data_IF_919387624752
#
_entry.id   IF_919387624752
#
_cell.length_a   1.000
_cell.length_b   1.000
_cell.length_c   1.000
_cell.angle_alpha   90.00
_cell.angle_beta   90.00
_cell.angle_gamma   90.00
#
_symmetry.space_group_name_H-M   'P 1'
#
loop_
_entity.id
_entity.type
_entity.pdbx_description
1 polymer ?
#
# COMPACT_ATOMS: atom_id res chain seq x y z
N UNK A 1 -79.64 -23.39 4.42
CA UNK A 1 -78.80 -22.16 5.19
C UNK A 1 -78.40 -23.02 6.10
N UNK A 2 -76.94 -23.51 5.99
CA UNK A 2 -76.15 -24.03 7.11
C UNK A 2 -75.40 -23.40 8.25
N UNK A 3 -75.17 -23.39 9.54
CA UNK A 3 -74.55 -22.39 10.21
C UNK A 3 -73.05 -22.75 10.17
N UNK A 4 -72.72 -21.15 9.85
CA UNK A 4 -71.19 -20.92 10.12
C UNK A 4 -71.05 -20.93 11.14
N UNK A 5 -70.66 -21.33 12.74
CA UNK A 5 -70.23 -21.16 13.99
C UNK A 5 -68.80 -20.69 13.58
N UNK A 6 -67.82 -19.73 13.21
CA UNK A 6 -67.05 -19.46 13.59
C UNK A 6 -66.35 -18.86 14.73
N UNK A 7 -65.40 -20.07 16.06
CA UNK A 7 -65.30 -19.66 16.78
C UNK A 7 -64.15 -18.98 16.77
N UNK A 8 -64.01 -17.57 17.16
CA UNK A 8 -62.72 -16.85 17.03
C UNK A 8 -61.34 -17.69 17.51
N UNK A 9 -60.20 -16.82 17.22
CA UNK A 9 -59.38 -17.01 17.58
C UNK A 9 -58.99 -17.59 18.78
N UNK A 10 -58.27 -19.11 18.82
CA UNK A 10 -57.86 -19.64 20.25
C UNK A 10 -56.64 -18.72 21.07
N UNK A 11 -56.68 -19.11 22.38
CA UNK A 11 -55.46 -18.23 23.04
C UNK A 11 -54.18 -18.55 22.72
N UNK A 12 -53.70 -19.72 22.01
CA UNK A 12 -52.45 -20.08 21.34
C UNK A 12 -52.68 -19.22 20.14
N UNK A 13 -53.37 -19.40 19.50
CA UNK A 13 -53.53 -18.22 17.92
C UNK A 13 -53.05 -17.12 18.05
N UNK A 14 -53.83 -16.39 19.41
CA UNK A 14 -53.78 -14.59 19.22
C UNK A 14 -52.42 -14.90 20.01
N UNK A 15 -51.82 -15.77 20.70
CA UNK A 15 -50.55 -15.11 21.29
C UNK A 15 -49.59 -15.59 20.08
N UNK A 16 -49.49 -16.54 18.93
CA UNK A 16 -48.81 -16.91 18.38
C UNK A 16 -48.83 -15.62 17.00
N UNK A 17 -50.15 -15.13 16.82
CA UNK A 17 -50.34 -13.86 16.04
C UNK A 17 -49.90 -12.72 16.68
N UNK A 18 -49.98 -12.36 17.56
CA UNK A 18 -48.76 -11.40 18.48
C UNK A 18 -47.63 -11.10 18.28
N UNK A 19 -46.74 -12.73 18.77
CA UNK A 19 -45.05 -13.21 18.70
C UNK A 19 -44.96 -12.66 17.33
N UNK A 20 -45.69 -13.41 16.03
CA UNK A 20 -45.17 -13.31 14.67
C UNK A 20 -45.24 -11.32 14.28
N UNK A 21 -46.42 -10.81 14.92
CA UNK A 21 -46.15 -9.06 14.84
C UNK A 21 -44.99 -8.59 15.14
N UNK A 22 -44.12 -8.97 16.36
CA UNK A 22 -43.04 -8.32 17.26
C UNK A 22 -42.03 -9.03 15.81
N UNK A 23 -42.06 -10.11 15.50
CA UNK A 23 -40.91 -10.93 15.23
C UNK A 23 -40.92 -10.98 13.87
N UNK A 24 -41.17 -10.01 13.10
CA UNK A 24 -41.34 -10.12 11.91
C UNK A 24 -39.81 -10.93 11.14
N UNK A 25 -39.00 -10.08 11.60
CA UNK A 25 -37.44 -10.73 10.87
C UNK A 25 -37.36 -12.18 11.20
N UNK A 26 -37.78 -12.71 12.04
CA UNK A 26 -37.46 -14.36 12.55
C UNK A 26 -39.26 -14.58 13.04
N UNK A 27 -40.19 -15.18 12.21
CA UNK A 27 -41.22 -15.71 12.58
C UNK A 27 -41.07 -17.04 13.16
N UNK A 28 -42.10 -17.26 13.64
CA UNK A 28 -42.01 -18.71 14.93
C UNK A 28 -43.94 -19.27 14.71
N UNK A 29 -43.86 -20.51 14.40
CA UNK A 29 -44.86 -21.59 13.88
C UNK A 29 -44.90 -22.30 15.45
N UNK A 30 -44.51 -22.21 16.28
CA UNK A 30 -44.86 -23.19 17.42
C UNK A 30 -43.88 -22.63 18.87
N UNK A 31 -44.27 -23.27 20.08
CA UNK A 31 -44.02 -22.81 21.44
C UNK A 31 -43.00 -23.54 21.54
N UNK A 32 -42.31 -24.71 21.19
CA UNK A 32 -41.20 -25.33 21.53
C UNK A 32 -40.01 -25.35 20.81
N UNK A 33 -39.46 -25.45 19.43
CA UNK A 33 -38.12 -25.82 18.91
C UNK A 33 -38.01 -25.19 17.71
N UNK A 34 -38.76 -23.58 17.93
CA UNK A 34 -38.20 -22.36 17.56
C UNK A 34 -37.58 -21.72 18.25
N UNK A 35 -37.90 -22.01 19.76
CA UNK A 35 -36.96 -21.21 21.04
C UNK A 35 -36.20 -21.77 20.86
N UNK A 36 -35.54 -23.14 20.84
CA UNK A 36 -34.51 -23.69 21.21
C UNK A 36 -33.28 -23.47 21.31
N UNK A 37 -33.11 -22.68 20.18
CA UNK A 37 -31.50 -22.14 19.71
C UNK A 37 -31.22 -20.31 20.66
N UNK A 38 -32.45 -20.22 21.36
CA UNK A 38 -32.38 -18.96 22.22
C UNK A 38 -32.35 -17.58 21.60
N UNK A 39 -32.80 -17.50 20.20
CA UNK A 39 -32.08 -16.29 19.34
C UNK A 39 -33.11 -15.84 19.16
N UNK A 40 -34.48 -16.67 19.19
CA UNK A 40 -35.72 -16.06 18.96
C UNK A 40 -36.69 -15.27 20.47
N UNK A 41 -36.30 -15.72 21.99
CA UNK A 41 -36.41 -14.93 23.30
C UNK A 41 -35.12 -13.81 23.09
N UNK A 42 -34.33 -13.58 22.01
CA UNK A 42 -33.63 -12.52 22.28
C UNK A 42 -34.03 -11.61 21.40
N UNK A 43 -34.70 -11.87 20.25
CA UNK A 43 -35.26 -11.32 19.36
C UNK A 43 -36.85 -10.10 19.93
N UNK A 44 -37.06 -11.57 20.31
CA UNK A 44 -38.59 -10.75 21.51
C UNK A 44 -38.14 -9.91 22.53
N UNK A 45 -37.34 -9.70 22.96
CA UNK A 45 -37.09 -9.42 24.25
C UNK A 45 -36.43 -7.44 23.63
N UNK A 46 -35.71 -8.23 22.64
CA UNK A 46 -35.32 -6.94 22.17
C UNK A 46 -36.41 -6.05 21.17
N UNK A 47 -37.25 -6.46 19.94
CA UNK A 47 -38.74 -6.06 19.93
C UNK A 47 -39.53 -5.42 21.02
N UNK A 48 -39.60 -5.92 22.26
CA UNK A 48 -40.22 -5.33 23.67
C UNK A 48 -39.35 -4.35 23.71
N UNK A 49 -38.33 -3.91 23.93
CA UNK A 49 -36.95 -2.53 24.49
C UNK A 49 -35.71 -2.87 22.99
N UNK A 50 -35.67 -2.09 22.42
CA UNK A 50 -34.55 -1.89 21.60
C UNK A 50 -33.55 -1.60 21.99
N UNK A 51 -32.53 -2.49 22.14
CA UNK A 51 -31.24 -2.76 23.07
C UNK A 51 -31.05 -3.16 24.21
N UNK A 52 -31.72 -4.00 24.31
CA UNK A 52 -31.70 -4.63 25.58
C UNK A 52 -30.94 -6.17 25.11
N UNK A 53 -31.53 -6.54 23.82
CA UNK A 53 -30.43 -7.47 22.87
C UNK A 53 -29.87 -6.91 21.73
N UNK A 54 -29.24 -6.08 21.52
CA UNK A 54 -29.38 -5.46 20.09
C UNK A 54 -28.46 -6.37 19.09
N UNK A 55 -28.03 -7.03 19.75
CA UNK A 55 -26.62 -8.26 18.85
C UNK A 55 -27.29 -9.94 18.62
N UNK A 56 -28.84 -9.87 19.21
CA UNK A 56 -29.48 -10.97 18.62
C UNK A 56 -29.67 -11.76 17.33
N UNK A 57 -29.16 -10.84 16.50
CA UNK A 57 -29.05 -11.58 15.23
C UNK A 57 -27.50 -12.12 14.74
N UNK A 58 -26.62 -11.59 15.68
CA UNK A 58 -25.26 -12.28 15.55
C UNK A 58 -25.03 -13.33 16.05
N UNK A 59 -26.14 -13.44 17.11
CA UNK A 59 -25.90 -14.60 17.96
C UNK A 59 -25.97 -16.31 17.54
N UNK A 60 -24.62 -16.90 17.83
CA UNK A 60 -24.56 -18.48 17.22
C UNK A 60 -25.73 -19.13 17.68
N UNK A 61 -25.92 -20.22 16.63
CA UNK A 61 -27.22 -20.73 16.84
C UNK A 61 -27.05 -22.07 17.84
N UNK A 62 -25.35 -22.48 17.80
CA UNK A 62 -24.90 -23.32 19.16
C UNK A 62 -25.07 -22.96 20.21
N UNK A 63 -24.98 -22.19 20.83
CA UNK A 63 -24.42 -21.21 21.92
C UNK A 63 -25.99 -20.92 22.26
N UNK A 64 -26.83 -22.22 22.85
CA UNK A 64 -28.23 -22.10 22.87
C UNK A 64 -28.85 -21.58 24.45
N UNK A 65 -27.79 -22.48 25.73
CA UNK A 65 -27.84 -22.07 26.53
C UNK A 65 -27.57 -20.35 26.88
N UNK A 66 -26.80 -19.85 26.43
CA UNK A 66 -25.86 -18.30 26.81
C UNK A 66 -27.08 -17.48 26.01
N UNK A 67 -27.78 -17.66 24.82
CA UNK A 67 -28.84 -16.84 23.73
C UNK A 67 -29.68 -16.94 25.01
N UNK A 68 -30.39 -18.07 25.56
CA UNK A 68 -31.72 -17.72 26.58
C UNK A 68 -31.42 -17.47 27.32
N UNK A 69 -30.57 -17.42 28.52
CA UNK A 69 -29.73 -16.98 29.49
C UNK A 69 -29.67 -15.69 29.32
N UNK A 70 -28.86 -14.87 28.77
CA UNK A 70 -29.09 -13.40 28.04
C UNK A 70 -29.98 -12.46 28.18
N UNK A 71 -31.22 -13.17 27.47
CA UNK A 71 -32.35 -12.68 26.69
C UNK A 71 -32.94 -12.54 27.81
N UNK A 72 -33.64 -13.91 28.45
CA UNK A 72 -34.66 -14.07 30.14
C UNK A 72 -34.18 -13.17 31.43
N UNK A 73 -32.86 -13.17 31.27
CA UNK A 73 -32.23 -11.88 32.87
C UNK A 73 -32.23 -10.96 32.20
N UNK A 74 -32.49 -10.38 30.77
CA UNK A 74 -32.63 -9.00 30.50
C UNK A 74 -34.24 -8.84 30.81
N UNK A 75 -35.01 -10.13 30.44
CA UNK A 75 -36.27 -9.61 30.60
C UNK A 75 -36.73 -9.49 31.70
N UNK A 76 -36.49 -10.46 32.75
CA UNK A 76 -36.76 -10.14 33.80
C UNK A 76 -36.23 -9.04 35.23
N UNK A 77 -34.86 -8.62 34.60
CA UNK A 77 -34.44 -8.11 35.32
C UNK A 77 -35.14 -6.00 34.76
N UNK A 78 -35.14 -6.02 33.42
CA UNK A 78 -35.64 -4.75 32.84
C UNK A 78 -37.05 -4.76 31.98
N UNK A 79 -37.78 -5.84 32.02
CA UNK A 79 -39.21 -5.73 31.38
C UNK A 79 -40.31 -6.43 32.43
N UNK A 80 -39.62 -6.62 33.56
CA UNK A 80 -40.88 -7.55 34.49
C UNK A 80 -41.26 -8.63 34.24
N UNK A 81 -40.39 -9.20 33.35
CA UNK A 81 -40.89 -10.76 32.83
C UNK A 81 -40.55 -12.21 33.62
N UNK A 82 -41.04 -12.49 34.43
CA UNK A 82 -40.04 -13.57 36.07
C UNK A 82 -39.93 -14.61 34.66
N UNK A 83 -38.99 -15.35 35.05
CA UNK A 83 -38.59 -16.67 34.50
C UNK A 83 -39.58 -17.54 35.38
N UNK A 84 -40.60 -18.02 34.44
CA UNK A 84 -41.44 -19.11 34.90
C UNK A 84 -41.17 -20.17 34.64
N UNK A 85 -40.17 -20.65 33.60
CA UNK A 85 -39.33 -21.63 33.18
C UNK A 85 -37.45 -20.91 33.18
N UNK A 86 -36.97 -22.25 33.43
CA UNK A 86 -35.69 -21.70 33.24
C UNK A 86 -34.78 -21.83 31.54
N UNK A 87 -33.75 -21.56 31.57
CA UNK A 87 -33.50 -21.18 30.22
C UNK A 87 -32.52 -22.71 29.58
N UNK A 88 -32.14 -23.63 30.75
CA UNK A 88 -32.47 -24.81 30.22
C UNK A 88 -33.68 -25.70 30.18
N UNK A 89 -34.83 -25.55 30.37
CA UNK A 89 -35.99 -25.75 29.95
C UNK A 89 -36.36 -25.22 29.09
N UNK A 90 -35.98 -24.07 28.54
CA UNK A 90 -36.66 -23.43 27.07
C UNK A 90 -35.93 -24.18 26.23
N UNK A 91 -34.78 -24.05 26.11
CA UNK A 91 -34.16 -24.66 25.14
C UNK A 91 -34.05 -26.41 24.50
N UNK A 92 -34.84 -27.16 25.84
CA UNK A 92 -35.39 -28.08 25.17
C UNK A 92 -36.01 -28.55 23.98
N UNK A 93 -35.82 -29.31 23.16
CA UNK A 93 -36.73 -29.95 22.31
C UNK A 93 -38.31 -30.83 22.61
N UNK A 94 -38.06 -31.19 24.14
CA UNK A 94 -39.19 -31.80 24.49
C UNK A 94 -39.93 -30.57 25.76
N UNK A 95 -39.49 -29.53 25.66
CA UNK A 95 -40.18 -28.49 26.63
C UNK A 95 -41.71 -28.57 26.46
N UNK A 96 -42.12 -28.49 27.66
CA UNK A 96 -44.19 -28.60 27.61
C UNK A 96 -44.71 -27.40 27.17
N UNK A 97 -45.16 -27.19 26.05
CA UNK A 97 -45.81 -26.17 25.35
C UNK A 97 -46.53 -24.97 25.74
N UNK A 98 -47.17 -25.84 27.52
CA UNK A 98 -47.80 -25.27 27.91
C UNK A 98 -46.89 -24.02 28.94
N UNK A 99 -45.98 -24.96 29.66
CA UNK A 99 -45.27 -23.88 30.28
C UNK A 99 -44.43 -22.84 29.71
N UNK A 100 -43.90 -23.00 28.16
CA UNK A 100 -43.51 -22.02 27.05
C UNK A 100 -44.68 -20.57 26.75
N UNK A 101 -45.74 -21.20 26.19
CA UNK A 101 -47.02 -20.75 26.37
C UNK A 101 -47.15 -19.29 27.54
N UNK A 102 -47.35 -19.79 28.77
CA UNK A 102 -47.27 -19.04 29.74
C UNK A 102 -46.44 -18.35 30.56
N UNK A 103 -44.89 -18.75 30.14
CA UNK A 103 -43.94 -17.60 30.44
C UNK A 103 -43.93 -16.57 29.06
N UNK A 104 -44.15 -17.10 27.69
CA UNK A 104 -44.45 -16.03 26.82
C UNK A 104 -46.17 -14.87 26.74
N UNK A 105 -46.40 -15.84 26.98
CA UNK A 105 -47.84 -14.32 27.47
C UNK A 105 -47.97 -13.57 28.27
N UNK A 106 -46.51 -13.78 29.26
CA UNK A 106 -46.11 -11.87 29.97
C UNK A 106 -45.91 -10.73 29.33
N UNK A 107 -45.08 -11.03 27.85
CA UNK A 107 -44.44 -10.32 27.14
C UNK A 107 -45.60 -9.30 26.19
N UNK A 108 -46.81 -9.54 26.29
CA UNK A 108 -47.56 -8.98 26.04
C UNK A 108 -47.87 -7.60 27.12
N UNK A 109 -47.71 -7.50 27.93
CA UNK A 109 -47.59 -6.61 28.89
C UNK A 109 -45.93 -6.44 29.85
N UNK A 110 -45.40 -6.59 29.20
CA UNK A 110 -44.06 -6.27 29.74
C UNK A 110 -43.61 -4.90 29.64
N UNK A 111 -43.09 -4.10 30.57
CA UNK A 111 -42.61 -2.70 30.69
C UNK A 111 -41.19 -2.24 30.92
N UNK A 112 -41.05 -1.75 30.54
CA UNK A 112 -39.38 -1.74 30.22
C UNK A 112 -39.36 -0.37 31.85
N UNK A 113 -38.39 -0.75 32.55
CA UNK A 113 -37.82 -0.27 33.75
C UNK A 113 -37.19 0.78 33.31
N UNK A 114 -37.39 2.18 34.31
CA UNK A 114 -36.34 3.28 34.08
C UNK A 114 -34.88 3.06 34.49
N UNK A 115 -34.02 2.94 33.53
CA UNK A 115 -32.20 3.47 33.73
C UNK A 115 -31.95 2.01 33.18
N UNK A 116 -33.02 1.28 32.66
CA UNK A 116 -32.14 0.31 31.75
C UNK A 116 -30.75 0.25 30.71
N UNK A 117 -29.93 -0.66 30.59
CA UNK A 117 -28.93 -0.23 30.12
C UNK A 117 -29.09 -0.56 28.38
N UNK A 118 -29.79 0.45 27.88
CA UNK A 118 -30.00 0.27 26.12
C UNK A 118 -28.98 0.54 26.02
N UNK A 119 -28.73 -0.52 25.24
CA UNK A 119 -27.50 -0.55 24.03
C UNK A 119 -27.66 -0.04 22.63
N UNK A 120 -27.22 1.12 22.15
CA UNK A 120 -27.16 1.65 20.67
C UNK A 120 -26.68 -0.14 19.75
N UNK A 121 -28.16 -0.43 18.39
CA UNK A 121 -27.42 -1.15 17.70
C UNK A 121 -26.25 -1.20 17.34
N UNK A 122 -25.37 -2.35 17.02
CA UNK A 122 -23.98 -2.46 16.50
C UNK A 122 -24.15 -1.69 15.00
N UNK A 123 -23.85 -0.62 14.47
CA UNK A 123 -23.80 -0.29 12.80
C UNK A 123 -22.12 -0.21 12.54
N UNK A 124 -21.92 -1.23 11.70
CA UNK A 124 -20.27 -0.82 10.95
C UNK A 124 -20.08 -0.05 10.37
N UNK A 125 -21.62 0.03 9.99
CA UNK A 125 -21.66 1.50 8.59
C UNK A 125 -21.50 2.53 8.82
N UNK A 126 -21.04 2.85 10.30
CA UNK A 126 -20.94 4.39 11.53
C UNK A 126 -19.78 4.59 11.60
N UNK A 127 -18.85 3.14 11.32
CA UNK A 127 -17.50 3.44 11.70
C UNK A 127 -16.83 3.78 10.75
N UNK A 128 -15.82 4.95 10.98
CA UNK A 128 -15.30 6.04 9.89
C UNK A 128 -13.77 5.52 10.34
N UNK A 129 -13.08 4.83 9.13
CA UNK A 129 -11.34 5.01 9.03
C UNK A 129 -10.91 5.98 7.80
N UNK A 130 -9.85 6.91 8.66
CA UNK A 130 -9.22 7.80 7.94
C UNK A 130 -7.22 7.93 8.54
N UNK A 131 -6.99 8.54 7.59
CA UNK A 131 -5.96 8.95 7.81
C UNK A 131 -4.51 8.79 6.38
N UNK A 132 -3.32 8.91 6.70
CA UNK A 132 -2.53 8.99 5.53
C UNK A 132 -2.13 7.38 5.17
N UNK A 133 -2.14 6.54 6.11
CA UNK A 133 -2.36 4.93 5.84
C UNK A 133 -3.49 4.33 5.17
N UNK A 134 -4.32 5.31 4.83
CA UNK A 134 -5.23 5.35 4.24
C UNK A 134 -5.72 5.27 3.02
N UNK A 135 -5.10 6.13 2.30
CA UNK A 135 -4.55 6.86 1.12
C UNK A 135 -4.38 5.99 0.27
N UNK A 136 -4.79 6.60 -1.20
CA UNK A 136 -4.27 5.73 -2.10
C UNK A 136 -2.90 5.53 -2.27
N UNK A 137 -2.25 6.93 -2.30
CA UNK A 137 -0.82 6.76 -2.48
C UNK A 137 -0.29 8.51 -1.15
N UNK A 138 1.00 7.98 -1.33
CA UNK A 138 1.74 8.67 -0.45
C UNK A 138 2.81 7.88 0.69
N UNK A 139 2.33 6.72 0.73
CA UNK A 139 2.62 5.95 1.87
C UNK A 139 3.97 5.10 1.03
N UNK A 140 4.82 4.69 2.00
CA UNK A 140 6.56 4.24 1.65
C UNK A 140 7.21 3.20 2.37
N UNK A 141 7.90 2.48 1.31
CA UNK A 141 8.14 1.01 1.85
C UNK A 141 9.32 1.67 3.32
N UNK A 142 8.79 0.99 4.40
CA UNK A 142 9.47 1.05 5.70
C UNK A 142 9.30 2.19 6.25
N UNK A 143 8.24 2.85 5.92
CA UNK A 143 8.15 3.87 6.74
C UNK A 143 6.67 4.12 7.22
N UNK A 144 6.03 4.18 8.37
CA UNK A 144 5.05 3.80 9.65
C UNK A 144 3.55 4.42 8.44
N UNK A 145 2.94 3.95 8.05
CA UNK A 145 1.78 3.98 7.27
C UNK A 145 0.37 4.12 8.73
N UNK A 146 0.45 5.16 8.96
CA UNK A 146 -0.67 5.77 10.34
C UNK A 146 -1.99 6.06 10.10
N UNK A 147 -3.34 5.63 10.82
CA UNK A 147 -4.71 5.82 10.42
C UNK A 147 -5.53 6.07 11.84
N UNK A 148 -6.55 6.16 12.11
CA UNK A 148 -7.69 6.19 12.63
C UNK A 148 -8.33 5.35 12.46
N UNK A 149 -9.36 4.64 13.60
CA UNK A 149 -10.92 4.12 13.79
C UNK A 149 -11.64 5.44 14.24
N UNK A 150 -12.61 5.73 14.15
CA UNK A 150 -14.13 6.05 15.27
C UNK A 150 -14.88 5.45 15.07
N UNK A 151 -14.88 4.69 15.69
CA UNK A 151 -16.14 3.77 15.85
C UNK A 151 -17.52 4.42 17.27
N UNK A 152 -17.33 5.71 17.68
CA UNK A 152 -18.33 6.16 18.73
C UNK A 152 -19.57 6.29 18.30
N UNK A 153 -20.06 6.43 17.28
CA UNK A 153 -21.11 6.11 17.13
C UNK A 153 -21.69 4.48 17.11
N UNK A 154 -20.66 3.62 16.49
CA UNK A 154 -20.99 2.52 16.14
C UNK A 154 -21.22 1.51 17.19
N UNK A 155 -21.98 2.08 18.49
CA UNK A 155 -21.92 0.57 19.45
C UNK A 155 -20.73 0.15 19.93
N UNK A 156 -21.14 -0.71 20.92
CA UNK A 156 -20.09 -1.83 21.24
C UNK A 156 -19.90 -2.93 20.42
N UNK A 157 -18.24 -2.80 19.95
CA UNK A 157 -17.74 -4.13 19.12
C UNK A 157 -16.27 -4.46 19.21
N UNK A 158 -15.80 -5.49 18.88
CA UNK A 158 -14.28 -5.34 18.43
C UNK A 158 -13.73 -5.16 17.10
N UNK A 159 -12.74 -4.28 17.34
CA UNK A 159 -12.19 -3.63 15.80
C UNK A 159 -11.34 -4.88 15.61
N UNK A 160 -10.79 -5.38 14.26
CA UNK A 160 -9.96 -5.84 13.58
C UNK A 160 -9.46 -5.24 12.35
N UNK A 161 -8.21 -5.29 12.33
CA UNK A 161 -8.10 -4.84 10.84
C UNK A 161 -6.68 -5.87 10.08
N UNK A 162 -6.76 -6.10 9.28
CA UNK A 162 -6.28 -6.97 8.38
C UNK A 162 -5.72 -6.05 6.90
N UNK A 163 -4.21 -6.23 7.27
CA UNK A 163 -3.52 -5.72 5.68
C UNK A 163 -2.60 -6.90 5.39
N UNK A 164 -3.29 -6.59 3.92
CA UNK A 164 -2.35 -7.48 2.62
C UNK A 164 -1.25 -6.87 2.20
N UNK A 165 -0.57 -7.28 2.21
CA UNK A 165 0.80 -6.92 1.09
C UNK A 165 0.07 -7.24 -0.46
N UNK A 166 1.01 -7.22 -1.21
CA UNK A 166 0.76 -7.03 -3.06
C UNK A 166 0.92 -8.67 -3.61
N UNK A 167 1.72 -9.29 -2.12
CA UNK A 167 1.47 -11.09 -2.56
C UNK A 167 0.25 -11.77 -1.95
N UNK A 168 -0.80 -11.32 -1.41
CA UNK A 168 -1.96 -11.60 -0.55
C UNK A 168 -1.20 -11.88 1.02
N UNK A 169 -0.19 -11.67 1.47
CA UNK A 169 -0.08 -12.31 2.91
C UNK A 169 0.15 -11.06 3.79
N UNK A 170 -0.17 -11.50 5.23
CA UNK A 170 -0.77 -10.63 6.36
C UNK A 170 0.57 -9.74 7.02
N UNK A 171 0.50 -8.34 7.05
CA UNK A 171 1.05 -7.69 7.08
C UNK A 171 0.81 -7.06 8.66
N UNK A 172 2.02 -7.41 9.26
CA UNK A 172 1.83 -7.02 11.03
C UNK A 172 0.84 -5.40 10.74
N UNK A 173 0.14 -5.02 11.83
CA UNK A 173 -0.54 -4.17 11.83
C UNK A 173 -1.14 -3.90 13.68
N UNK A 174 -0.50 -2.74 14.53
CA UNK A 174 -0.06 -2.42 15.53
C UNK A 174 -2.00 -1.50 15.49
N UNK A 175 -2.78 -1.87 16.36
CA UNK A 175 -4.17 -1.44 16.91
C UNK A 175 -4.19 -0.83 18.76
N UNK A 176 -3.75 0.21 18.94
CA UNK A 176 -4.14 0.69 20.12
C UNK A 176 -5.03 1.60 20.39
N UNK A 177 -5.93 1.31 21.02
CA UNK A 177 -7.68 1.76 21.51
C UNK A 177 -6.98 3.35 22.63
N UNK A 178 -7.68 4.19 22.17
CA UNK A 178 -7.29 5.29 22.64
C UNK A 178 -7.82 5.69 23.65
N UNK A 179 -7.19 6.55 24.91
CA UNK A 179 -7.81 7.02 26.54
C UNK A 179 -9.04 7.98 25.93
N UNK A 180 -8.51 8.97 25.12
CA UNK A 180 -8.51 10.74 25.36
C UNK A 180 -10.17 10.78 24.58
N UNK A 181 -10.36 9.84 23.96
CA UNK A 181 -11.83 9.99 23.02
C UNK A 181 -12.54 8.23 23.02
N UNK A 182 -13.80 8.06 23.65
CA UNK A 182 -14.24 6.48 23.49
C UNK A 182 -14.53 6.11 22.33
N UNK A 183 -14.35 4.73 22.29
CA UNK A 183 -14.35 3.73 20.80
C UNK A 183 -13.46 4.58 19.72
N UNK A 184 -12.09 4.94 20.09
CA UNK A 184 -11.23 5.32 19.04
C UNK A 184 -10.51 4.92 19.19
N UNK A 185 -9.31 3.98 17.96
CA UNK A 185 -8.02 3.67 17.77
C UNK A 185 -7.20 3.94 16.95
N UNK A 186 -6.01 4.39 17.57
CA UNK A 186 -4.81 4.48 16.53
C UNK A 186 -3.97 3.26 15.90
N UNK A 187 -3.98 2.96 14.54
CA UNK A 187 -3.45 2.14 14.09
C UNK A 187 -2.05 2.43 13.16
N UNK A 188 -1.14 1.33 12.98
CA UNK A 188 -0.15 1.64 11.80
C UNK A 188 0.35 0.16 11.61
N UNK A 189 0.83 0.76 10.20
CA UNK A 189 1.55 -0.73 9.79
C UNK A 189 2.96 0.16 9.20
N UNK A 190 3.52 -0.79 8.91
CA UNK A 190 5.18 -0.98 8.24
C UNK A 190 5.11 -1.61 7.12
N UNK A 191 4.95 -1.06 5.54
CA UNK A 191 4.81 -1.58 4.50
C UNK A 191 6.27 -2.32 4.37
N UNK A 192 6.35 -3.46 3.97
CA UNK A 192 7.68 -4.20 3.84
C UNK A 192 8.28 -3.63 2.06
N UNK A 193 7.24 -3.94 1.38
CA UNK A 193 7.42 -3.92 -0.14
C UNK A 193 6.49 -3.10 -0.59
N UNK A 194 7.14 -2.51 -1.86
CA UNK A 194 6.26 -1.91 -2.85
C UNK A 194 5.41 -2.50 -3.45
N UNK A 195 4.17 -1.88 -3.80
CA UNK A 195 3.26 -2.39 -4.70
C UNK A 195 1.60 -1.90 -4.02
N UNK A 196 0.38 -2.50 -4.31
CA UNK A 196 -0.86 -2.23 -4.04
C UNK A 196 -0.95 -3.44 -2.80
N UNK A 197 -1.50 -2.23 -1.52
CA UNK A 197 -1.99 -3.38 -0.41
C UNK A 197 -3.39 -3.29 -0.68
N UNK A 198 -4.09 -4.21 0.66
CA UNK A 198 -5.52 -4.29 0.64
C UNK A 198 -5.42 -4.01 2.57
N UNK A 199 -6.30 -2.97 2.83
CA UNK A 199 -6.61 -2.87 4.29
C UNK A 199 -7.74 -2.82 4.25
N UNK A 200 -7.88 -4.59 5.06
CA UNK A 200 -9.71 -4.25 5.49
C UNK A 200 -10.18 -4.10 6.74
N UNK A 201 -10.77 -3.54 7.61
CA UNK A 201 -11.36 -3.26 8.29
C UNK A 201 -12.96 -3.39 8.90
N UNK A 202 -12.66 -4.43 9.77
CA UNK A 202 -14.20 -5.06 10.55
C UNK A 202 -14.55 -4.51 11.56
N UNK A 203 -15.47 -4.03 11.93
CA UNK A 203 -15.97 -3.63 13.38
C UNK A 203 -17.34 -4.71 13.68
N UNK A 204 -17.44 -5.83 15.15
CA UNK A 204 -17.82 -6.54 15.33
C UNK A 204 -18.36 -7.89 13.74
N UNK A 205 -16.85 -8.38 13.19
CA UNK A 205 -17.05 -9.28 12.60
C UNK A 205 -17.39 -8.31 11.10
N UNK A 206 -18.10 -7.46 11.26
CA UNK A 206 -18.48 -7.09 9.62
C UNK A 206 -17.50 -6.09 8.86
N UNK A 207 -17.37 -6.00 7.94
CA UNK A 207 -16.71 -5.06 7.44
C UNK A 207 -17.23 -3.59 7.03
N UNK A 208 -16.93 -2.75 7.81
CA UNK A 208 -16.87 -1.01 7.31
C UNK A 208 -16.94 -0.53 6.12
N UNK A 209 -17.43 0.89 6.19
CA UNK A 209 -17.46 1.33 5.05
C UNK A 209 -16.42 1.82 4.53
N UNK A 210 -16.21 1.75 3.00
CA UNK A 210 -15.32 1.90 2.13
C UNK A 210 -13.90 0.69 2.42
N UNK A 211 -14.20 -0.53 3.23
CA UNK A 211 -13.65 -1.62 3.45
C UNK A 211 -13.73 -2.29 2.25
N UNK A 212 -12.88 -2.97 1.33
CA UNK A 212 -11.31 -2.78 1.76
C UNK A 212 -10.69 -1.40 1.17
N UNK A 213 -9.42 -1.20 1.75
CA UNK A 213 -8.87 0.20 1.29
C UNK A 213 -8.08 -0.31 0.74
N UNK A 214 -7.61 0.54 -0.80
CA UNK A 214 -6.44 0.09 -1.77
C UNK A 214 -5.58 1.17 -1.16
N UNK A 215 -3.74 0.83 -0.97
CA UNK A 215 -3.26 1.71 -0.79
C UNK A 215 -1.77 1.03 -1.80
N UNK A 216 -1.70 2.27 -2.40
CA UNK A 216 -0.21 1.96 -3.21
C UNK A 216 0.91 2.53 -2.58
N UNK A 217 1.60 1.23 -2.34
CA UNK A 217 3.17 2.17 -1.53
C UNK A 217 4.12 1.93 -2.10
N UNK A 218 4.84 2.88 -2.21
CA UNK A 218 5.89 4.05 -3.32
C UNK A 218 7.09 2.78 -2.83
N UNK A 219 8.24 2.72 -3.12
CA UNK A 219 9.41 1.64 -3.41
C UNK A 219 10.04 3.08 -2.34
N UNK A 220 11.12 2.64 -1.33
CA UNK A 220 12.08 3.40 -1.05
C UNK A 220 13.06 3.68 -1.83
N UNK A 221 13.85 4.81 -1.56
CA UNK A 221 14.91 5.93 -2.49
C UNK A 221 15.43 4.48 -2.04
N UNK A 222 16.39 4.03 -3.36
CA UNK A 222 17.91 3.16 -2.82
C UNK A 222 18.68 4.34 -3.65
N UNK A 223 19.55 5.06 -3.24
CA UNK A 223 20.53 6.03 -3.79
C UNK A 223 21.71 5.13 -4.54
N UNK A 224 21.62 4.13 -3.79
CA UNK A 224 22.77 2.97 -4.54
C UNK A 224 22.79 2.63 -5.56
N UNK A 225 21.56 2.43 -6.11
CA UNK A 225 21.15 1.99 -7.52
C UNK A 225 21.26 2.83 -8.49
N UNK A 226 21.37 4.69 -8.30
CA UNK A 226 21.98 5.90 -8.90
C UNK A 226 23.20 5.47 -9.40
N UNK A 227 23.57 6.28 -10.52
CA UNK A 227 24.39 5.85 -11.39
C UNK A 227 24.64 7.13 -12.00
N UNK A 228 25.76 7.77 -12.30
CA UNK A 228 25.72 8.91 -13.72
C UNK A 228 27.17 8.33 -14.20
N UNK A 229 26.61 9.30 -15.65
CA UNK A 229 27.84 9.44 -16.69
C UNK A 229 27.87 9.84 -17.50
N UNK A 230 29.04 10.67 -18.68
CA UNK A 230 29.14 11.77 -19.46
C UNK A 230 30.57 12.44 -19.64
N UNK A 231 30.43 13.27 -19.92
CA UNK A 231 31.65 14.22 -20.34
C UNK A 231 32.12 15.13 -19.32
N UNK A 232 31.17 15.19 -18.43
CA UNK A 232 31.30 16.37 -17.71
C UNK A 232 31.80 16.04 -16.16
N UNK A 233 31.65 14.63 -16.12
CA UNK A 233 32.28 13.74 -15.21
C UNK A 233 33.36 13.05 -15.28
N UNK A 234 34.25 13.23 -16.24
CA UNK A 234 35.26 12.08 -17.05
C UNK A 234 36.19 13.10 -16.23
N UNK A 235 37.12 11.98 -16.00
CA UNK A 235 38.97 12.94 -15.17
C UNK A 235 39.55 13.49 -15.95
N UNK A 236 39.29 13.70 -17.50
CA UNK A 236 39.90 14.56 -18.24
C UNK A 236 39.11 15.10 -19.28
N UNK A 237 39.30 16.12 -20.08
CA UNK A 237 38.97 16.49 -21.27
C UNK A 237 37.93 17.79 -20.96
N UNK A 238 37.67 18.21 -20.21
CA UNK A 238 36.97 19.19 -19.73
C UNK A 238 37.83 20.64 -20.07
N UNK A 239 37.14 22.39 -20.00
CA UNK A 239 37.91 22.60 -20.82
C UNK A 239 37.23 24.12 -20.00
N UNK A 240 38.28 25.09 -19.45
CA UNK A 240 37.76 26.30 -18.44
C UNK A 240 36.37 27.31 -19.95
N UNK A 241 35.42 27.74 -19.52
CA UNK A 241 35.00 28.13 -20.36
C UNK A 241 33.74 27.58 -21.31
N UNK A 242 34.14 26.20 -21.40
CA UNK A 242 33.50 25.21 -22.54
C UNK A 242 31.84 24.56 -21.30
N UNK A 243 30.69 24.69 -22.34
CA UNK A 243 29.94 24.09 -21.68
C UNK A 243 29.92 22.45 -21.90
N UNK A 244 29.58 21.58 -20.52
CA UNK A 244 29.58 20.44 -20.49
C UNK A 244 28.94 20.05 -19.63
N UNK A 245 28.84 18.58 -19.75
CA UNK A 245 27.55 17.81 -19.42
C UNK A 245 27.56 16.65 -18.66
N UNK A 246 26.14 16.02 -17.83
CA UNK A 246 26.41 14.45 -17.50
C UNK A 246 25.05 14.40 -17.33
N UNK A 247 24.59 12.78 -17.54
CA UNK A 247 23.13 12.32 -16.94
C UNK A 247 23.50 11.88 -15.48
N UNK A 248 22.82 11.74 -14.96
CA UNK A 248 22.32 10.68 -13.60
C UNK A 248 20.81 9.89 -13.83
N UNK A 249 21.08 8.98 -13.85
CA UNK A 249 20.10 7.87 -14.25
C UNK A 249 19.67 6.76 -12.97
N UNK A 250 18.44 7.20 -12.65
CA UNK A 250 17.77 6.73 -11.55
C UNK A 250 16.96 5.20 -11.62
N UNK A 251 17.14 4.24 -12.52
CA UNK A 251 16.37 3.27 -12.99
C UNK A 251 16.34 2.27 -11.33
N UNK A 252 15.42 1.95 -10.95
CA UNK A 252 15.70 1.03 -10.14
C UNK A 252 16.04 1.48 -8.91
N UNK A 253 16.22 2.96 -8.67
CA UNK A 253 16.20 3.44 -7.69
C UNK A 253 15.33 4.14 -6.89
N UNK A 254 14.19 3.85 -7.33
CA UNK A 254 12.62 4.46 -6.63
C UNK A 254 12.93 6.19 -6.84
N UNK A 255 12.09 6.48 -5.80
CA UNK A 255 11.30 7.59 -6.09
C UNK A 255 11.91 9.01 -5.32
N UNK A 256 13.15 9.76 -6.05
CA UNK A 256 13.77 10.60 -5.67
C UNK A 256 14.28 11.97 -6.16
N UNK A 257 14.56 12.84 -5.82
CA UNK A 257 15.10 13.90 -6.39
C UNK A 257 16.77 13.99 -6.37
N UNK A 258 17.02 14.44 -7.53
CA UNK A 258 18.50 14.35 -7.91
C UNK A 258 19.10 15.96 -7.45
N UNK A 259 19.65 15.94 -7.10
CA UNK A 259 21.12 17.08 -6.74
C UNK A 259 22.68 16.78 -6.93
N UNK A 260 23.17 18.38 -7.15
CA UNK A 260 24.24 17.80 -7.70
C UNK A 260 25.07 19.44 -7.33
N UNK A 261 26.33 19.14 -6.45
CA UNK A 261 27.04 20.50 -6.27
C UNK A 261 28.35 19.82 -6.54
N UNK A 262 29.12 21.12 -7.25
CA UNK A 262 30.51 20.86 -7.88
C UNK A 262 31.19 22.00 -7.11
N UNK A 263 32.39 21.96 -6.78
CA UNK A 263 33.54 22.35 -5.76
C UNK A 263 34.33 22.96 -6.94
N UNK A 264 34.97 23.96 -6.81
CA UNK A 264 36.03 24.58 -7.16
C UNK A 264 37.60 23.83 -6.86
N UNK A 265 38.75 24.30 -7.06
CA UNK A 265 39.87 23.65 -7.10
C UNK A 265 40.15 24.38 -5.65
N UNK A 266 39.34 25.50 -5.22
CA UNK A 266 39.43 26.28 -3.96
C UNK A 266 38.15 25.75 -3.01
N UNK A 267 37.73 24.97 -3.13
CA UNK A 267 36.25 24.49 -2.55
C UNK A 267 35.20 25.15 -2.63
N UNK A 268 34.95 26.28 -3.64
CA UNK A 268 33.94 27.23 -3.71
C UNK A 268 32.69 26.47 -4.65
N UNK A 269 31.63 26.41 -3.99
CA UNK A 269 30.28 26.07 -4.67
C UNK A 269 29.38 27.11 -5.15
N UNK A 270 29.56 28.14 -5.20
CA UNK A 270 28.69 29.48 -5.31
C UNK A 270 29.17 29.82 -7.45
N UNK A 271 30.52 29.68 -7.33
CA UNK A 271 31.27 29.96 -9.02
C UNK A 271 30.11 28.97 -9.75
N UNK A 272 30.08 27.80 -9.95
CA UNK A 272 29.92 27.10 -10.45
C UNK A 272 28.07 26.76 -10.51
N UNK A 273 27.33 27.10 -10.78
CA UNK A 273 25.87 26.65 -10.75
C UNK A 273 25.65 25.40 -11.54
N UNK A 274 25.37 24.56 -11.24
CA UNK A 274 24.70 23.40 -12.61
C UNK A 274 23.22 23.63 -11.97
N UNK A 275 22.60 23.04 -13.65
CA UNK A 275 21.72 23.75 -14.26
C UNK A 275 21.14 21.68 -14.22
N UNK A 276 20.09 21.33 -13.62
CA UNK A 276 19.95 20.44 -13.08
C UNK A 276 18.30 20.04 -14.13
N UNK A 277 17.96 19.12 -15.31
CA UNK A 277 16.63 19.47 -16.22
C UNK A 277 16.33 17.74 -16.17
N UNK A 278 15.29 17.49 -15.95
CA UNK A 278 14.32 16.36 -15.74
C UNK A 278 14.25 16.22 -17.07
N UNK A 279 15.08 14.85 -17.60
CA UNK A 279 14.52 14.69 -19.06
C UNK A 279 13.33 12.86 -19.80
N UNK A 280 13.24 12.62 -18.25
CA UNK A 280 12.19 11.78 -18.03
C UNK A 280 12.06 11.15 -16.44
N UNK A 281 11.44 9.81 -16.37
CA UNK A 281 10.91 9.23 -14.75
C UNK A 281 12.28 9.26 -14.27
N UNK A 282 13.23 8.18 -15.16
CA UNK A 282 14.58 8.27 -14.41
C UNK A 282 16.05 8.64 -14.93
N UNK A 283 15.71 9.51 -15.49
CA UNK A 283 17.13 10.44 -16.25
C UNK A 283 17.10 11.95 -15.81
N UNK A 284 18.30 12.24 -15.57
CA UNK A 284 18.05 13.73 -15.22
C UNK A 284 19.54 14.23 -15.93
N UNK A 285 19.74 15.40 -17.07
CA UNK A 285 20.72 16.40 -17.15
C UNK A 285 21.22 17.19 -16.66
N UNK A 286 22.55 17.19 -16.13
CA UNK A 286 23.35 18.25 -15.30
C UNK A 286 23.93 18.72 -16.27
N UNK A 287 23.70 19.67 -16.60
CA UNK A 287 25.10 21.03 -17.25
C UNK A 287 25.85 22.09 -16.57
N UNK A 288 26.72 22.30 -17.05
CA UNK A 288 26.96 23.16 -16.36
C UNK A 288 28.74 23.95 -16.94
N UNK A 289 29.03 24.77 -16.42
CA UNK A 289 30.61 25.42 -17.80
C UNK A 289 31.46 25.78 -16.32
N UNK A 290 32.82 25.44 -16.48
CA UNK A 290 33.80 25.39 -15.12
C UNK A 290 34.48 26.64 -15.87
N UNK A 291 34.54 27.42 -14.86
CA UNK A 291 35.32 29.31 -14.88
C UNK A 291 36.30 28.68 -14.43
N UNK A 292 37.18 28.32 -13.72
CA UNK A 292 38.70 27.97 -13.22
C UNK A 292 38.95 26.97 -13.43
N UNK A 293 40.69 26.19 -14.03
CA UNK A 293 41.47 25.89 -14.11
C UNK A 293 41.59 24.84 -13.25
N UNK A 294 41.93 23.51 -13.33
CA UNK A 294 42.23 22.48 -11.98
C UNK A 294 41.17 21.26 -11.74
N UNK A 295 41.61 20.75 -10.72
CA UNK A 295 41.07 19.44 -10.13
C UNK A 295 39.25 20.48 -9.30
N UNK A 296 38.36 20.14 -9.96
CA UNK A 296 37.15 20.18 -9.55
C UNK A 296 36.47 18.92 -9.12
N UNK A 297 35.83 18.91 -7.94
CA UNK A 297 35.00 17.53 -7.21
C UNK A 297 33.47 17.75 -7.74
N UNK A 298 32.83 17.02 -8.34
CA UNK A 298 31.38 16.87 -8.92
C UNK A 298 30.75 15.70 -8.06
N UNK A 299 29.58 16.51 -6.76
CA UNK A 299 29.05 15.72 -5.88
C UNK A 299 27.88 15.56 -6.23
N UNK A 300 27.06 14.50 -6.30
CA UNK A 300 26.17 13.86 -7.13
C UNK A 300 25.07 13.14 -5.89
N UNK A 301 24.05 13.66 -6.03
CA UNK A 301 22.94 13.16 -4.48
C UNK A 301 21.15 12.51 -5.39
N UNK A 302 21.11 11.83 -4.47
CA UNK A 302 19.60 11.16 -4.84
C UNK A 302 19.33 11.06 -3.40
N UNK A 303 17.69 11.51 -3.93
CA UNK A 303 17.01 11.53 -2.39
C UNK A 303 17.61 11.79 -0.89
N UNK A 304 18.75 12.75 -1.17
CA UNK A 304 19.43 13.64 0.06
C UNK A 304 20.37 12.88 0.22
N UNK A 305 21.04 11.39 -0.50
CA UNK A 305 22.48 11.05 0.29
C UNK A 305 23.22 11.12 -1.42
N UNK A 306 24.50 10.69 -1.09
CA UNK A 306 25.64 10.56 -2.09
C UNK A 306 25.07 9.23 -3.27
N UNK A 307 25.30 9.26 -4.51
CA UNK A 307 25.13 8.28 -5.13
C UNK A 307 27.00 7.37 -5.20
N UNK A 308 26.52 5.92 -5.39
CA UNK A 308 28.03 5.31 -5.95
C UNK A 308 28.63 6.11 -6.82
N UNK A 309 30.44 6.29 -6.32
CA UNK A 309 31.44 6.85 -7.16
C UNK A 309 31.62 8.22 -7.24
N UNK A 310 29.97 8.77 -6.37
CA UNK A 310 30.45 10.17 -6.09
C UNK A 310 30.91 10.01 -4.79
N UNK A 311 32.35 11.19 -4.68
CA UNK A 311 32.51 12.26 -5.79
C UNK A 311 33.16 12.23 -6.79
N UNK A 312 32.87 12.74 -8.21
CA UNK A 312 34.04 12.79 -9.10
C UNK A 312 35.06 13.57 -9.34
N UNK A 313 36.02 13.58 -9.28
CA UNK A 313 37.68 14.32 -9.40
C UNK A 313 37.11 14.83 -11.39
N UNK A 314 37.44 15.78 -11.62
CA UNK A 314 37.52 16.54 -12.88
C UNK A 314 38.69 17.36 -13.01
N UNK A 315 39.62 16.96 -13.63
CA UNK A 315 40.39 17.60 -14.42
C UNK A 315 40.01 18.80 -15.53
N UNK A 316 39.75 20.10 -15.39
CA UNK A 316 39.56 21.10 -16.18
C UNK A 316 41.01 21.50 -16.67
N UNK A 317 41.21 21.73 -18.02
CA UNK A 317 42.49 22.24 -18.89
C UNK A 317 42.29 23.99 -19.11
N UNK A 318 43.11 24.19 -19.60
CA UNK A 318 42.90 25.95 -19.91
C UNK A 318 42.42 26.19 -21.22
N UNK A 319 41.54 27.13 -21.40
CA UNK A 319 40.98 27.22 -22.73
C UNK A 319 41.91 26.87 -24.42
N UNK A 320 41.28 26.24 -24.90
CA UNK A 320 41.75 26.02 -26.12
C UNK A 320 41.86 27.31 -27.20
N UNK A 321 43.15 28.31 -27.29
CA UNK A 321 43.22 29.02 -28.99
C UNK A 321 42.62 28.06 -29.74
N UNK A 322 41.72 29.33 -30.77
CA UNK A 322 41.21 29.29 -32.10
C UNK A 322 42.61 28.47 -32.65
N UNK A 323 42.26 27.70 -33.36
CA UNK A 323 43.43 26.69 -34.27
C UNK A 323 43.63 27.65 -35.68
N UNK A 324 44.54 28.69 -35.60
CA UNK A 324 44.78 29.54 -36.58
C UNK A 324 45.47 28.10 -37.66
N UNK A 325 45.00 29.21 -39.08
CA UNK A 325 45.10 27.67 -40.34
C UNK A 325 46.65 28.09 -40.37
N UNK A 326 47.27 26.55 -40.91
CA UNK A 326 48.62 26.21 -41.23
C UNK A 326 48.20 27.47 -42.23
N UNK A 327 49.18 28.07 -43.05
CA UNK A 327 49.51 29.02 -44.07
C UNK A 327 50.27 27.86 -44.81
N UNK A 328 49.62 27.67 -46.29
CA UNK A 328 50.62 27.03 -47.23
C UNK A 328 51.48 27.65 -47.50
N UNK A 329 53.09 27.16 -47.15
CA UNK A 329 54.15 27.39 -48.08
C UNK A 329 53.95 26.58 -49.44
N UNK A 330 54.52 26.74 -50.70
CA UNK A 330 54.69 25.78 -51.86
C UNK A 330 55.25 24.84 -51.54
N UNK A 331 55.81 24.16 -52.00
CA UNK A 331 56.38 22.60 -52.11
C UNK A 331 57.17 22.91 -53.50
N UNK A 332 58.30 23.14 -53.69
CA UNK A 332 59.70 22.98 -54.74
C UNK A 332 59.67 21.21 -54.73
N UNK A 333 59.14 21.10 -55.71
CA UNK A 333 59.29 19.32 -56.52
C UNK A 333 60.65 19.26 -56.87
N UNK A 334 62.08 19.00 -55.73
CA UNK A 334 62.96 17.64 -56.16
C UNK A 334 62.76 16.42 -56.98
N UNK A 335 63.03 16.18 -57.61
CA UNK A 335 62.45 14.62 -58.88
C UNK A 335 63.98 13.91 -58.12
N UNK A 336 64.16 12.70 -57.27
CA UNK A 336 64.91 11.62 -58.12
C UNK A 336 64.51 10.50 -58.01
N UNK A 337 65.03 9.32 -58.51
CA UNK A 337 64.16 8.60 -59.31
C UNK A 337 64.62 7.07 -57.96
N UNK A 338 63.46 6.20 -58.54
CA UNK A 338 63.15 5.03 -58.03
C UNK A 338 64.30 3.75 -58.39
N UNK A 339 65.02 3.51 -57.61
CA UNK A 339 65.66 2.26 -57.92
C UNK A 339 64.44 0.84 -57.67
N UNK A 340 64.37 -0.21 -58.63
CA UNK A 340 63.80 -1.28 -57.82
C UNK A 340 65.12 -2.59 -57.64
N UNK A 341 64.38 -3.48 -56.50
CA UNK A 341 65.34 -4.26 -55.82
C UNK A 341 64.72 -4.98 -54.38
N UNK A 342 64.18 -6.08 -54.95
CA UNK A 342 63.88 -7.42 -53.82
C UNK A 342 63.09 -7.13 -52.90
N UNK A 343 61.94 -8.07 -53.11
CA UNK A 343 61.33 -8.85 -51.53
C UNK A 343 61.91 -9.96 -51.30
N UNK A 344 62.48 -10.17 -50.22
CA UNK A 344 62.34 -11.49 -49.44
C UNK A 344 62.58 -11.96 -48.56
N UNK A 345 61.93 -12.65 -47.33
CA UNK A 345 62.13 -13.06 -46.58
C UNK A 345 60.72 -13.44 -45.52
N UNK A 346 60.21 -14.41 -45.17
CA UNK A 346 59.55 -15.14 -45.02
C UNK A 346 59.46 -15.50 -43.65
N UNK A 347 58.45 -15.63 -42.63
CA UNK A 347 57.86 -16.91 -41.73
C UNK A 347 58.91 -18.18 -41.32
N UNK A 348 59.07 -17.69 -39.90
CA UNK A 348 59.31 -18.73 -38.55
C UNK A 348 59.61 -17.85 -37.43
N UNK A 349 58.84 -18.52 -36.36
CA UNK A 349 58.22 -20.13 -36.42
C UNK A 349 57.47 -19.96 -34.96
N UNK A 350 56.97 -20.90 -34.29
CA UNK A 350 56.21 -21.05 -32.95
C UNK A 350 55.18 -20.85 -32.82
N UNK A 351 54.11 -21.95 -33.18
CA UNK A 351 52.64 -22.69 -32.85
C UNK A 351 53.06 -23.45 -31.54
N UNK A 352 52.13 -23.66 -30.26
CA UNK A 352 52.49 -23.89 -29.61
C UNK A 352 52.26 -24.09 -27.52
N UNK A 353 51.44 -23.91 -26.98
CA UNK A 353 50.94 -24.55 -25.76
C UNK A 353 50.35 -22.93 -25.27
N UNK A 354 49.08 -22.92 -24.36
CA UNK A 354 48.08 -24.38 -24.55
C UNK A 354 46.23 -23.83 -23.94
N UNK A 355 45.50 -24.08 -24.19
CA UNK A 355 44.23 -23.91 -23.88
C UNK A 355 44.00 -22.93 -22.78
N UNK A 356 43.23 -22.08 -22.97
CA UNK A 356 41.94 -21.94 -21.95
C UNK A 356 41.84 -19.88 -21.34
N UNK A 357 41.41 -19.18 -22.54
CA UNK A 357 41.40 -17.83 -22.01
C UNK A 357 41.01 -16.97 -23.46
N UNK A 358 39.99 -17.21 -24.26
CA UNK A 358 39.67 -16.31 -25.41
C UNK A 358 38.16 -16.70 -25.66
N UNK A 359 36.83 -16.33 -25.29
CA UNK A 359 35.87 -16.43 -25.96
C UNK A 359 35.04 -14.92 -25.27
N UNK A 360 34.79 -13.84 -26.21
CA UNK A 360 34.31 -12.80 -26.43
C UNK A 360 35.80 -11.35 -27.01
N UNK A 361 36.03 -11.60 -27.53
CA UNK A 361 36.67 -10.32 -28.64
C UNK A 361 36.62 -11.11 -30.36
N UNK A 362 35.52 -11.39 -30.83
CA UNK A 362 34.91 -11.43 -32.18
C UNK A 362 33.50 -11.05 -32.31
N UNK A 363 32.66 -10.57 -32.05
CA UNK A 363 31.82 -9.52 -32.06
C UNK A 363 31.70 -7.98 -32.47
N UNK A 364 32.20 -7.52 -32.35
CA UNK A 364 32.23 -5.72 -32.47
C UNK A 364 33.09 -5.39 -33.82
N UNK A 365 33.77 -5.75 -34.06
CA UNK A 365 34.71 -5.32 -35.25
C UNK A 365 33.77 -5.18 -36.93
N UNK A 366 32.75 -5.56 -36.82
CA UNK A 366 31.86 -5.22 -38.07
C UNK A 366 30.60 -4.51 -38.30
N UNK A 367 30.33 -3.60 -37.62
CA UNK A 367 29.33 -2.79 -36.93
C UNK A 367 29.53 -1.70 -37.22
N UNK A 368 30.73 -0.79 -37.40
CA UNK A 368 31.13 0.37 -37.05
C UNK A 368 31.58 1.17 -38.10
N UNK A 369 32.08 0.63 -39.14
CA UNK A 369 32.49 1.08 -40.47
C UNK A 369 31.17 0.99 -41.55
N UNK A 370 30.15 1.26 -41.50
CA UNK A 370 29.21 1.15 -42.36
C UNK A 370 28.55 2.59 -42.39
N UNK A 371 28.42 3.88 -41.81
CA UNK A 371 27.97 4.64 -42.00
C UNK A 371 29.06 6.20 -41.99
N UNK A 372 29.90 6.16 -43.21
CA UNK A 372 30.08 7.94 -43.15
C UNK A 372 30.92 7.96 -44.72
N UNK A 373 30.67 7.96 -45.63
CA UNK A 373 30.95 7.98 -46.88
C UNK A 373 29.79 7.98 -48.06
N UNK A 374 30.12 9.06 -48.69
CA UNK A 374 29.40 9.84 -50.17
C UNK A 374 27.75 10.47 -49.52
N UNK A 375 28.24 11.76 -49.06
CA UNK A 375 27.54 13.09 -49.97
C UNK A 375 28.88 14.43 -50.17
N UNK A 376 29.28 14.18 -51.36
CA UNK A 376 29.89 15.59 -51.92
C UNK A 376 30.44 15.63 -53.26
N UNK A 377 30.08 15.53 -54.29
CA UNK A 377 30.77 16.51 -55.59
C UNK A 377 30.95 15.90 -56.66
N UNK A 378 30.21 15.70 -57.76
CA UNK A 378 30.74 15.99 -59.34
C UNK A 378 29.64 16.26 -59.70
N UNK A 379 30.66 18.21 -60.27
CA UNK A 379 29.63 18.35 -61.54
C UNK A 379 28.81 19.12 -61.66
#
# INVERSE_FOLDING_TARGET
>A
LFLQGGQGPTPKQRLLAWLNSKLADRPVKNFTTDWNDGTAIGALVDTCAPGLCPDWRDWEPKQKLRNAQEAMNAAEQWLDVPQLIRPEEMINPRVDEKAMMTYLSQFPSAKLKDGAPLRPRTNAASVRAYGPGLEPRGNKVGMPARFTIDAFSAGRGAVEVIVLNPKGQREPCDVIPNTDRQNTYSCAYVPSQSGEYRVIIKFAAKEIMNSPFKVMVEGAADPSKATASGPGIEPRGNQVGKRTFFNIFTTGAGEGVADCVILDPQGRQDVIKPVITRQSEDNYLVEYTPKVEGLHSVNVFFAGQQIPNSPFGVMVGPHAPPLTPLANKPIEATKTPIQQGSLSAALGTCANLGSGFFIHILDVFVHACGYLGFAMGII
#
